data_IF_067111597603
#
_entry.id   IF_067111597603
#
_cell.length_a   1.000
_cell.length_b   1.000
_cell.length_c   1.000
_cell.angle_alpha   90.00
_cell.angle_beta   90.00
_cell.angle_gamma   90.00
#
_symmetry.space_group_name_H-M   'P 1'
#
loop_
_entity.id
_entity.type
_entity.pdbx_description
1 polymer ?
#
# COMPACT_ATOMS: atom_id res chain seq x y z
N UNK A 1 19.95 -1.42 11.04
CA UNK A 1 19.39 -2.19 9.87
C UNK A 1 17.52 -2.35 10.10
N UNK A 2 16.86 -1.41 9.26
CA UNK A 2 15.90 -1.10 9.91
C UNK A 2 14.71 -2.43 8.97
N UNK A 3 15.32 -2.89 8.33
CA UNK A 3 14.62 -4.09 7.43
C UNK A 3 14.68 -5.32 8.13
N UNK A 4 15.86 -5.58 9.06
CA UNK A 4 16.08 -6.68 8.95
C UNK A 4 16.21 -6.73 10.77
N UNK A 5 15.90 -5.81 11.46
CA UNK A 5 15.58 -5.69 13.04
C UNK A 5 14.37 -5.65 13.50
N UNK A 6 14.00 -6.95 13.51
CA UNK A 6 12.36 -6.55 14.65
C UNK A 6 12.10 -5.44 15.66
N UNK A 7 11.19 -4.64 15.87
CA UNK A 7 11.19 -3.14 16.35
C UNK A 7 11.09 -4.00 17.86
N UNK A 8 10.49 -4.79 18.13
CA UNK A 8 10.44 -5.50 18.95
C UNK A 8 12.18 -5.29 20.06
N UNK A 9 12.58 -6.14 19.22
CA UNK A 9 14.19 -6.11 19.65
C UNK A 9 14.57 -4.68 19.37
N UNK A 10 14.84 -3.62 18.49
CA UNK A 10 14.84 -2.55 18.16
C UNK A 10 14.98 -1.80 19.93
N UNK A 11 13.56 -2.16 20.52
CA UNK A 11 12.63 -1.11 21.61
C UNK A 11 13.83 -1.73 22.56
N UNK A 12 13.90 -3.07 23.11
CA UNK A 12 14.81 -3.61 24.26
C UNK A 12 15.99 -3.47 24.25
N UNK A 13 16.88 -2.97 23.59
CA UNK A 13 17.93 -2.63 24.09
C UNK A 13 19.00 -3.64 23.87
N UNK A 14 19.14 -4.46 22.15
CA UNK A 14 19.90 -5.63 21.91
C UNK A 14 20.52 -6.01 23.02
N UNK A 15 19.80 -6.39 24.77
CA UNK A 15 20.56 -6.83 25.80
C UNK A 15 19.50 -8.65 25.82
N UNK A 16 18.56 -8.86 25.26
CA UNK A 16 17.72 -9.93 25.12
C UNK A 16 18.44 -10.89 23.68
N UNK A 17 19.81 -10.98 23.56
CA UNK A 17 20.20 -12.07 22.51
C UNK A 17 20.13 -13.72 23.45
N UNK A 18 19.44 -14.27 23.14
CA UNK A 18 18.98 -15.60 23.15
C UNK A 18 18.62 -15.75 25.27
N UNK A 19 17.48 -16.35 25.03
CA UNK A 19 16.84 -17.35 25.81
C UNK A 19 15.43 -17.22 25.98
N UNK A 20 14.22 -17.23 25.48
CA UNK A 20 13.35 -16.82 25.52
C UNK A 20 12.56 -17.62 24.31
N UNK A 21 11.31 -18.43 24.81
CA UNK A 21 10.45 -18.86 24.03
C UNK A 21 9.94 -18.14 22.91
N UNK A 22 10.35 -18.34 21.32
CA UNK A 22 10.35 -18.00 19.80
C UNK A 22 8.66 -17.00 20.28
N UNK A 23 8.93 -16.04 20.41
CA UNK A 23 7.33 -15.22 20.70
C UNK A 23 6.80 -15.45 19.42
N UNK A 24 5.81 -16.26 19.05
CA UNK A 24 4.91 -16.48 18.14
C UNK A 24 3.91 -15.50 17.22
N UNK A 25 3.42 -14.84 18.26
CA UNK A 25 2.58 -13.60 17.66
C UNK A 25 2.57 -12.64 18.86
N UNK A 26 2.52 -11.66 18.52
CA UNK A 26 2.42 -10.15 18.95
C UNK A 26 2.46 -8.72 18.11
N UNK A 27 1.43 -8.12 18.86
CA UNK A 27 1.65 -6.66 17.79
C UNK A 27 2.35 -5.40 19.27
N UNK A 28 2.66 -4.33 18.56
CA UNK A 28 3.34 -3.19 19.29
C UNK A 28 3.25 -2.01 18.57
N UNK A 29 2.04 -0.58 19.80
CA UNK A 29 2.36 0.10 18.96
C UNK A 29 3.00 1.25 19.49
N UNK A 30 3.75 2.14 18.90
CA UNK A 30 4.60 3.35 19.92
C UNK A 30 4.24 4.55 18.88
N UNK A 31 4.96 6.01 19.62
CA UNK A 31 4.99 6.91 18.93
C UNK A 31 6.22 7.21 18.20
N UNK A 32 6.39 8.38 17.26
CA UNK A 32 7.56 8.45 16.41
C UNK A 32 8.86 8.11 17.13
N UNK A 33 10.03 7.21 16.71
CA UNK A 33 11.21 7.37 17.13
C UNK A 33 12.15 7.11 16.03
N UNK A 34 13.24 8.10 16.98
CA UNK A 34 14.26 9.48 15.83
C UNK A 34 14.92 8.35 15.48
N UNK A 35 15.71 7.53 16.18
CA UNK A 35 16.70 6.34 15.56
C UNK A 35 15.89 5.64 14.52
N UNK A 36 14.64 5.45 14.07
CA UNK A 36 14.54 4.79 12.85
C UNK A 36 14.38 5.99 11.67
N UNK A 37 14.38 7.43 12.02
CA UNK A 37 14.68 8.38 11.02
C UNK A 37 13.58 8.81 10.62
N UNK A 38 13.38 10.13 9.67
CA UNK A 38 12.37 10.74 9.15
C UNK A 38 11.89 10.09 7.94
N UNK A 39 12.21 9.46 7.15
CA UNK A 39 12.06 9.22 6.18
C UNK A 39 10.72 7.70 6.36
N UNK A 40 10.52 7.10 7.11
CA UNK A 40 9.62 6.20 7.06
C UNK A 40 9.68 5.19 6.75
N UNK A 41 8.57 4.12 6.96
CA UNK A 41 9.43 2.80 6.05
C UNK A 41 8.18 1.77 6.39
N UNK A 42 7.67 0.81 5.70
CA UNK A 42 7.01 -0.36 5.73
C UNK A 42 8.16 -1.83 5.37
N UNK A 43 8.26 -2.50 6.24
CA UNK A 43 9.00 -3.86 6.04
C UNK A 43 8.02 -5.12 6.22
N UNK A 44 8.36 -6.19 5.08
CA UNK A 44 7.32 -7.41 5.01
C UNK A 44 8.19 -8.23 5.96
N UNK A 45 7.77 -9.45 6.40
CA UNK A 45 8.21 -10.97 6.08
C UNK A 45 7.23 -11.49 6.07
N UNK A 46 7.92 -12.63 4.74
CA UNK A 46 6.70 -13.41 4.23
C UNK A 46 6.64 -15.21 4.73
N UNK A 47 6.47 -15.92 5.11
CA UNK A 47 6.30 -17.45 5.81
C UNK A 47 6.92 -18.01 4.19
N UNK A 48 7.39 -19.56 4.24
CA UNK A 48 7.12 -20.49 2.69
C UNK A 48 6.26 -20.63 2.35
N UNK A 49 5.09 -20.21 2.83
CA UNK A 49 3.48 -20.43 1.92
C UNK A 49 3.33 -19.38 1.19
N UNK A 50 3.44 -17.81 1.10
CA UNK A 50 3.67 -17.03 0.72
C UNK A 50 2.40 -15.72 1.53
N UNK A 51 2.54 -16.17 2.73
CA UNK A 51 1.61 -15.31 3.95
C UNK A 51 2.54 -14.31 4.51
N UNK A 52 2.25 -13.39 4.56
CA UNK A 52 2.42 -12.65 5.14
C UNK A 52 2.64 -12.80 7.03
N UNK A 53 3.85 -12.81 7.58
CA UNK A 53 4.03 -13.34 8.82
C UNK A 53 4.09 -11.96 9.74
N UNK A 54 4.79 -11.15 9.37
CA UNK A 54 5.48 -9.81 10.03
C UNK A 54 5.09 -8.61 9.07
N UNK A 55 4.81 -7.46 10.04
CA UNK A 55 4.21 -6.36 9.51
C UNK A 55 5.11 -5.59 9.91
N UNK A 56 5.83 -4.48 9.65
CA UNK A 56 6.73 -3.60 10.70
C UNK A 56 6.55 -2.37 9.62
N UNK A 57 5.71 -1.54 10.29
CA UNK A 57 5.50 -0.21 9.97
C UNK A 57 6.65 1.11 10.79
N UNK A 58 7.13 1.85 10.25
CA UNK A 58 8.26 2.72 10.95
C UNK A 58 8.14 4.03 10.69
N UNK A 59 7.92 4.84 11.83
CA UNK A 59 7.37 6.22 11.55
C UNK A 59 6.35 6.83 10.49
N UNK A 60 5.61 6.20 10.64
CA UNK A 60 4.27 6.12 9.55
C UNK A 60 3.23 7.20 10.00
N UNK A 61 2.41 7.61 9.41
CA UNK A 61 1.42 8.31 9.69
C UNK A 61 0.21 7.38 10.23
N UNK A 62 -1.03 7.88 10.67
CA UNK A 62 -1.90 6.97 10.98
C UNK A 62 -2.69 6.58 9.80
N UNK A 63 -3.18 7.28 8.97
CA UNK A 63 -3.65 7.26 7.63
C UNK A 63 -3.02 6.22 7.05
N UNK A 64 -2.11 6.58 7.16
CA UNK A 64 -0.95 4.99 6.39
C UNK A 64 -1.73 3.37 7.28
N UNK A 65 -1.75 2.99 8.71
CA UNK A 65 -1.88 2.41 9.04
C UNK A 65 -3.33 2.10 8.83
N UNK A 66 -4.25 2.45 8.81
CA UNK A 66 -5.91 2.47 8.48
C UNK A 66 -5.72 1.82 6.87
N UNK A 67 -5.11 2.75 6.12
CA UNK A 67 -5.05 2.87 4.76
C UNK A 67 -4.39 0.93 4.67
N UNK A 68 -3.52 0.21 5.26
CA UNK A 68 -2.68 -1.18 5.61
C UNK A 68 -3.48 -2.02 6.28
N UNK A 69 -4.76 -2.00 6.78
CA UNK A 69 -5.56 -2.59 8.10
C UNK A 69 -6.55 -3.04 7.34
N UNK A 70 -6.87 -1.88 6.73
CA UNK A 70 -8.37 -2.16 6.28
C UNK A 70 -8.26 -2.21 4.43
N UNK A 71 -6.86 -1.57 3.55
CA UNK A 71 -7.24 -2.40 2.53
C UNK A 71 -5.78 -3.68 2.05
N UNK A 72 -5.68 -4.73 3.30
CA UNK A 72 -5.25 -5.91 3.49
C UNK A 72 -3.77 -6.31 2.34
N UNK A 73 -2.97 -4.49 3.22
CA UNK A 73 -1.68 -4.46 2.49
C UNK A 73 -1.84 -4.17 0.76
N UNK A 74 -3.08 -4.34 0.38
CA UNK A 74 -3.26 -4.20 -1.00
C UNK A 74 -3.86 -2.75 -1.48
N UNK A 75 -3.14 -2.06 -2.65
CA UNK A 75 -2.73 -0.91 -2.76
C UNK A 75 -4.04 -0.29 -3.47
N UNK A 76 -5.39 -1.28 -3.49
CA UNK A 76 -6.22 -0.14 -4.13
C UNK A 76 -7.07 1.01 -3.48
N UNK A 77 -6.66 0.94 -2.27
CA UNK A 77 -6.96 2.21 -1.23
C UNK A 77 -5.78 3.42 -1.56
N UNK A 78 -5.56 4.21 -2.95
CA UNK A 78 -5.05 5.40 -3.13
C UNK A 78 -5.47 6.35 -2.59
N UNK A 79 -4.98 7.27 -2.64
CA UNK A 79 -5.33 8.65 -2.00
C UNK A 79 -6.50 9.35 -2.10
N UNK A 80 -7.30 8.90 -3.73
CA UNK A 80 -8.66 9.21 -4.29
C UNK A 80 -9.58 8.46 -3.34
N UNK A 81 -9.20 6.83 -3.12
CA UNK A 81 -10.12 5.95 -2.15
C UNK A 81 -10.38 6.41 -1.20
N UNK A 82 -9.94 7.26 -0.16
CA UNK A 82 -9.70 7.71 0.85
C UNK A 82 -10.58 9.10 1.46
N UNK A 83 -12.01 8.64 2.00
CA UNK A 83 -12.23 9.70 2.63
C UNK A 83 -12.02 10.06 4.42
N UNK A 84 -11.59 11.17 4.40
CA UNK A 84 -11.27 11.62 5.79
C UNK A 84 -12.32 12.40 6.20
N UNK A 85 -13.40 12.15 7.26
CA UNK A 85 -14.25 13.08 7.94
C UNK A 85 -13.94 13.34 8.98
N UNK A 86 -13.16 13.79 9.45
CA UNK A 86 -12.37 14.85 10.13
C UNK A 86 -11.39 15.81 10.25
N UNK A 87 -11.07 16.98 10.85
CA UNK A 87 -10.89 18.03 10.94
C UNK A 87 -9.28 17.36 12.00
N UNK A 88 -9.18 16.58 12.27
CA UNK A 88 -8.09 16.32 13.61
C UNK A 88 -6.94 16.10 13.08
N UNK A 89 -5.83 16.48 13.39
CA UNK A 89 -4.42 17.14 12.69
C UNK A 89 -3.95 15.66 12.57
N UNK A 90 -4.33 14.64 13.40
CA UNK A 90 -3.67 13.23 13.59
C UNK A 90 -4.17 12.39 11.92
N UNK A 91 -5.01 12.67 11.59
CA UNK A 91 -5.28 12.29 10.25
C UNK A 91 -5.44 12.90 9.25
N UNK A 92 -5.44 14.74 9.34
CA UNK A 92 -5.46 15.75 8.01
C UNK A 92 -4.20 15.62 7.29
N UNK A 93 -4.12 15.26 6.36
CA UNK A 93 -3.29 15.95 5.34
C UNK A 93 -2.38 17.40 5.22
N UNK A 94 -1.19 17.30 5.34
CA UNK A 94 -0.12 18.97 5.52
C UNK A 94 1.21 18.75 4.34
N UNK A 95 0.76 19.75 3.57
CA UNK A 95 1.64 20.19 2.36
C UNK A 95 2.83 20.89 3.05
N UNK A 96 3.81 20.14 3.91
CA UNK A 96 4.49 20.72 3.99
C UNK A 96 6.10 19.77 4.29
N UNK A 97 6.99 20.02 3.51
CA UNK A 97 8.24 19.80 3.44
C UNK A 97 9.35 19.89 3.98
N UNK A 98 10.65 19.17 3.96
CA UNK A 98 12.29 19.65 4.40
C UNK A 98 11.76 19.85 6.03
N UNK A 99 12.81 20.69 6.72
CA UNK A 99 12.86 20.67 8.45
C UNK A 99 11.89 21.35 8.77
N UNK A 100 10.74 22.19 7.95
CA UNK A 100 9.62 22.33 8.14
C UNK A 100 8.52 21.04 8.62
N UNK A 101 9.17 20.20 8.40
CA UNK A 101 7.95 18.83 8.47
C UNK A 101 8.21 18.15 9.74
N UNK A 102 9.76 18.23 10.43
CA UNK A 102 9.86 17.46 11.18
C UNK A 102 9.55 17.35 12.42
N UNK A 103 8.86 18.97 13.05
CA UNK A 103 7.98 19.14 14.36
C UNK A 103 6.39 18.18 14.22
N UNK A 104 5.98 18.16 12.56
CA UNK A 104 4.87 17.40 12.56
C UNK A 104 5.18 16.38 12.23
N UNK A 105 6.23 15.11 11.98
CA UNK A 105 6.35 13.81 11.97
C UNK A 105 6.46 13.70 12.93
N UNK A 106 7.15 13.96 13.88
CA UNK A 106 7.32 13.56 15.29
C UNK A 106 6.31 13.42 16.31
N UNK A 107 4.94 14.48 15.96
CA UNK A 107 4.19 14.44 16.67
C UNK A 107 3.13 13.14 16.12
N UNK A 108 3.29 13.10 15.02
CA UNK A 108 2.07 12.09 14.25
C UNK A 108 2.48 11.22 13.72
N UNK A 109 3.65 10.86 13.92
CA UNK A 109 3.87 9.42 12.85
C UNK A 109 4.05 8.48 14.46
N UNK A 110 4.18 7.10 14.11
CA UNK A 110 4.06 5.80 14.34
C UNK A 110 4.61 4.70 14.42
N UNK A 111 5.03 4.38 15.22
CA UNK A 111 5.74 2.96 14.49
C UNK A 111 5.07 1.85 15.06
N UNK A 112 4.54 0.70 14.61
CA UNK A 112 3.70 -0.32 14.85
C UNK A 112 4.50 -1.90 13.79
N UNK A 113 4.51 -2.59 15.26
CA UNK A 113 4.87 -4.23 14.53
C UNK A 113 3.81 -4.99 14.64
N UNK A 114 3.82 -5.95 14.19
CA UNK A 114 2.61 -7.18 13.85
C UNK A 114 3.22 -8.26 13.53
N UNK A 115 3.31 -9.05 14.77
CA UNK A 115 4.07 -10.99 14.15
C UNK A 115 2.65 -11.67 14.16
N UNK A 116 2.27 -12.82 13.51
CA UNK A 116 1.15 -13.21 13.33
C UNK A 116 1.88 -14.57 12.34
N UNK A 117 1.54 -15.67 13.09
CA UNK A 117 1.25 -17.19 12.28
C UNK A 117 -0.28 -16.80 11.55
N UNK A 118 -1.35 -16.46 12.26
CA UNK A 118 -2.71 -16.64 11.41
C UNK A 118 -2.94 -15.83 10.39
N UNK A 119 -3.39 -16.34 9.19
CA UNK A 119 -3.91 -15.39 8.34
C UNK A 119 -4.77 -13.86 8.55
N UNK A 120 -4.55 -14.06 9.70
CA UNK A 120 -5.78 -12.80 9.71
C UNK A 120 -4.72 -11.76 10.45
N UNK A 121 -3.94 -11.19 10.24
CA UNK A 121 -3.20 -10.44 10.37
C UNK A 121 -3.26 -9.05 10.16
N UNK A 122 -4.60 -8.70 9.36
CA UNK A 122 -4.98 -7.22 9.07
C UNK A 122 -6.00 -7.18 9.87
N UNK A 123 -7.01 -8.11 10.13
CA UNK A 123 -8.24 -8.16 10.95
C UNK A 123 -7.79 -7.39 12.75
N UNK A 124 -6.20 -8.27 12.86
CA UNK A 124 -5.87 -7.95 14.09
C UNK A 124 -4.97 -6.29 13.86
N UNK A 125 -4.43 -5.97 12.79
CA UNK A 125 -4.34 -4.82 12.60
C UNK A 125 -5.63 -3.63 12.94
N UNK A 126 -6.73 -3.69 12.22
CA UNK A 126 -7.89 -3.34 12.60
C UNK A 126 -8.58 -2.97 14.52
N UNK A 127 -8.32 -4.27 14.49
CA UNK A 127 -8.34 -4.22 16.12
C UNK A 127 -7.18 -3.50 17.03
N UNK A 128 -6.08 -3.45 16.72
CA UNK A 128 -4.74 -3.11 17.29
C UNK A 128 -5.14 -1.46 17.56
N UNK A 129 -6.02 -0.74 15.69
CA UNK A 129 -5.76 0.67 15.80
C UNK A 129 -7.48 1.04 16.74
N UNK A 130 -7.98 0.07 16.91
CA UNK A 130 -9.33 0.94 17.19
C UNK A 130 -9.49 0.79 19.30
N UNK A 131 -7.81 0.44 18.88
CA UNK A 131 -7.71 0.27 20.78
C UNK A 131 -6.62 1.37 21.04
N UNK A 132 -5.65 1.75 20.01
CA UNK A 132 -4.35 2.52 20.22
C UNK A 132 -5.40 3.80 20.03
N UNK A 133 -5.88 3.99 18.83
CA UNK A 133 -6.32 5.31 18.63
C UNK A 133 -8.42 5.20 18.57
N UNK A 134 -9.00 5.16 20.14
CA UNK A 134 -10.19 4.88 19.91
C UNK A 134 -11.01 6.17 19.79
N UNK A 135 -10.49 7.54 19.44
CA UNK A 135 -11.06 8.33 18.49
C UNK A 135 -11.07 8.39 17.40
N UNK A 136 -10.82 7.59 16.05
CA UNK A 136 -11.54 7.62 15.18
C UNK A 136 -12.15 6.21 14.63
N UNK A 137 -12.79 5.90 13.86
CA UNK A 137 -13.56 4.62 13.40
C UNK A 137 -13.26 4.49 12.00
N UNK A 138 -13.13 3.79 11.13
CA UNK A 138 -13.12 3.30 9.62
C UNK A 138 -13.41 1.96 9.26
N UNK A 139 -13.94 2.20 8.20
CA UNK A 139 -14.60 1.44 7.55
C UNK A 139 -14.32 1.59 5.74
N UNK A 140 -14.74 0.34 5.36
CA UNK A 140 -14.58 -0.19 3.22
C UNK A 140 -15.96 0.08 3.24
N UNK A 141 -16.44 0.94 2.35
CA UNK A 141 -18.05 1.21 1.53
C UNK A 141 -17.87 0.98 0.37
N UNK A 142 -18.76 -0.13 -0.03
CA UNK A 142 -18.71 0.85 -1.69
C UNK A 142 -19.15 2.15 -2.19
N UNK A 143 -18.76 2.57 -3.29
CA UNK A 143 -18.61 3.98 -3.65
C UNK A 143 -19.16 3.73 -5.05
N UNK A 144 -19.73 4.80 -5.67
CA UNK A 144 -19.74 4.75 -7.19
C UNK A 144 -19.43 5.97 -7.11
N UNK A 145 -18.39 6.65 -8.00
CA UNK A 145 -18.36 7.47 -8.82
C UNK A 145 -17.05 7.83 -9.62
N UNK A 146 -16.20 8.67 -10.28
CA UNK A 146 -15.79 9.27 -11.12
C UNK A 146 -14.02 8.26 -10.62
N UNK A 147 -14.17 6.83 -11.52
CA UNK A 147 -12.58 6.09 -11.65
C UNK A 147 -12.01 6.31 -12.56
N UNK A 148 -10.48 5.92 -12.67
CA UNK A 148 -9.53 5.17 -13.87
C UNK A 148 -10.00 4.15 -13.87
N UNK A 149 -10.78 3.27 -14.80
CA UNK A 149 -11.40 2.16 -15.34
C UNK A 149 -10.19 1.80 -16.20
N UNK A 150 -9.51 0.83 -16.17
CA UNK A 150 -8.53 -0.46 -16.75
C UNK A 150 -9.31 -1.32 -17.29
N UNK A 151 -9.25 -1.43 -19.01
CA UNK A 151 -10.06 -2.41 -19.58
C UNK A 151 -9.53 -2.48 -20.72
N UNK A 152 -9.40 -3.63 -20.92
CA UNK A 152 -9.09 -4.62 -22.56
C UNK A 152 -10.11 -4.40 -23.45
N UNK A 153 -8.85 -3.80 -24.51
CA UNK A 153 -9.38 -3.65 -25.59
C UNK A 153 -9.54 -4.49 -26.83
N UNK A 154 -8.67 -5.17 -26.47
CA UNK A 154 -8.32 -6.88 -27.65
C UNK A 154 -7.63 -8.05 -26.72
N UNK A 155 -7.24 -8.38 -27.54
CA UNK A 155 -6.46 -9.68 -26.91
C UNK A 155 -5.33 -9.74 -27.25
N UNK A 156 -4.41 -8.35 -26.86
CA UNK A 156 -2.92 -8.71 -27.40
C UNK A 156 -2.29 -8.95 -26.39
N UNK A 157 -2.49 -8.51 -25.08
CA UNK A 157 -2.54 -9.09 -23.72
C UNK A 157 -1.91 -10.79 -23.50
N UNK A 158 -2.84 -11.54 -24.26
CA UNK A 158 -2.09 -13.11 -24.20
C UNK A 158 -1.25 -13.23 -24.67
N UNK A 159 -0.44 -12.81 -25.62
CA UNK A 159 1.19 -12.67 -25.98
C UNK A 159 2.39 -12.57 -24.91
N UNK A 160 1.87 -11.85 -23.73
CA UNK A 160 2.65 -11.40 -22.82
C UNK A 160 2.28 -12.28 -21.31
N UNK A 161 1.37 -13.47 -21.62
CA UNK A 161 1.44 -14.07 -20.51
C UNK A 161 2.53 -15.18 -20.08
N UNK A 162 2.90 -14.97 -19.08
CA UNK A 162 3.78 -16.00 -18.35
C UNK A 162 3.75 -17.25 -17.66
N UNK A 163 3.98 -18.01 -17.87
CA UNK A 163 4.08 -19.47 -17.51
C UNK A 163 5.02 -19.49 -16.12
N UNK A 164 5.00 -18.75 -14.74
CA UNK A 164 5.69 -18.72 -13.67
C UNK A 164 5.47 -19.52 -12.78
N UNK A 165 6.48 -20.53 -12.57
CA UNK A 165 6.00 -21.39 -11.16
C UNK A 165 6.39 -20.18 -9.58
N UNK A 166 7.10 -19.69 -10.21
CA UNK A 166 6.85 -18.13 -8.68
C UNK A 166 5.98 -17.48 -8.60
N UNK A 167 4.97 -16.96 -7.54
CA UNK A 167 4.17 -15.86 -7.59
C UNK A 167 4.81 -14.45 -7.08
N UNK A 168 6.31 -14.11 -7.33
CA UNK A 168 6.72 -13.05 -6.71
C UNK A 168 6.33 -11.75 -8.31
N UNK A 169 6.08 -10.78 -8.61
CA UNK A 169 6.20 -9.87 -8.90
C UNK A 169 7.40 -9.52 -9.24
N UNK A 170 8.04 -8.68 -10.09
CA UNK A 170 9.39 -7.89 -10.23
C UNK A 170 8.67 -6.50 -11.26
N UNK A 171 9.52 -5.72 -10.27
CA UNK A 171 8.51 -4.19 -10.67
C UNK A 171 9.90 -2.99 -10.74
N UNK A 172 10.06 -2.93 -11.88
CA UNK A 172 11.65 -1.87 -12.10
C UNK A 172 11.03 -0.66 -12.39
N UNK A 173 11.45 0.69 -12.33
CA UNK A 173 11.37 2.32 -12.67
C UNK A 173 12.73 2.69 -13.25
N UNK A 174 12.73 2.84 -14.57
CA UNK A 174 14.09 3.87 -14.76
C UNK A 174 13.38 5.24 -15.47
N UNK A 175 13.22 6.37 -14.90
CA UNK A 175 12.84 7.56 -14.97
C UNK A 175 11.63 7.31 -15.56
N UNK A 176 10.32 7.74 -16.61
CA UNK A 176 9.17 7.34 -17.13
C UNK A 176 9.15 6.35 -17.34
N UNK A 177 10.23 4.87 -17.34
CA UNK A 177 9.84 3.69 -18.17
C UNK A 177 9.55 3.21 -16.69
N UNK A 178 8.23 1.67 -16.95
CA UNK A 178 7.99 0.83 -16.12
C UNK A 178 7.72 -0.53 -16.70
N UNK A 179 8.22 -1.46 -15.79
CA UNK A 179 8.37 -2.50 -16.30
C UNK A 179 8.25 -3.73 -15.04
N UNK A 180 6.83 -4.24 -15.24
CA UNK A 180 6.22 -5.27 -14.27
C UNK A 180 6.58 -6.98 -14.89
N UNK A 181 7.14 -7.81 -14.31
CA UNK A 181 6.97 -8.72 -14.82
C UNK A 181 6.88 -9.43 -13.44
N UNK A 182 6.06 -11.14 -14.33
CA UNK A 182 5.11 -12.55 -13.69
C UNK A 182 4.24 -11.32 -12.96
N UNK A 183 3.14 -10.40 -13.52
CA UNK A 183 2.49 -9.56 -12.09
C UNK A 183 1.27 -10.02 -12.70
N UNK A 184 0.37 -10.09 -11.90
CA UNK A 184 -1.38 -10.21 -12.11
C UNK A 184 -1.72 -8.10 -12.08
N UNK A 185 -3.10 -8.45 -12.69
CA UNK A 185 -3.71 -6.93 -12.94
C UNK A 185 -3.82 -6.66 -11.39
N UNK A 186 -4.10 -6.87 -10.27
CA UNK A 186 -4.02 -6.41 -8.81
C UNK A 186 -2.51 -5.53 -8.85
N UNK A 187 -1.65 -5.85 -9.27
CA UNK A 187 0.07 -5.96 -9.12
C UNK A 187 0.25 -4.63 -10.11
N UNK A 188 -0.28 -4.75 -11.28
CA UNK A 188 -0.37 -3.76 -12.25
C UNK A 188 -0.89 -2.60 -11.64
N UNK A 189 -2.02 -2.68 -11.56
CA UNK A 189 -3.09 -1.70 -10.77
C UNK A 189 -2.72 -0.77 -9.99
N UNK A 190 -1.25 -1.38 -8.56
CA UNK A 190 -0.69 -1.24 -7.45
C UNK A 190 0.42 0.10 -8.59
N UNK A 191 1.14 -0.77 -9.53
CA UNK A 191 1.92 0.11 -10.30
C UNK A 191 1.40 1.22 -10.42
N UNK A 192 0.06 1.78 -11.47
CA UNK A 192 -0.47 2.63 -12.01
C UNK A 192 -1.14 3.35 -10.64
N UNK A 193 -1.27 3.29 -9.70
CA UNK A 193 -1.58 4.03 -8.25
C UNK A 193 -0.39 4.40 -7.92
N UNK A 194 0.99 3.89 -7.82
CA UNK A 194 1.84 4.20 -6.65
C UNK A 194 2.82 4.84 -7.58
N UNK A 195 2.71 4.63 -8.87
CA UNK A 195 3.92 5.67 -10.09
C UNK A 195 3.40 6.76 -10.49
N UNK A 196 2.47 6.43 -11.58
CA UNK A 196 2.13 7.23 -12.66
C UNK A 196 0.68 8.20 -11.82
N UNK A 197 -0.31 7.69 -11.26
CA UNK A 197 -1.46 8.58 -10.82
C UNK A 197 -1.36 8.48 -9.30
N UNK A 198 -0.04 8.53 -8.39
CA UNK A 198 0.75 9.00 -7.56
C UNK A 198 -0.77 9.43 -6.59
N UNK A 199 -0.78 10.78 -7.25
CA UNK A 199 -1.44 12.13 -6.81
C UNK A 199 -2.57 12.75 -7.97
N UNK A 200 -3.52 11.68 -8.04
CA UNK A 200 -4.17 11.60 -9.00
C UNK A 200 -5.65 11.43 -8.01
N UNK A 201 -6.66 12.01 -8.29
CA UNK A 201 -8.24 12.06 -7.37
C UNK A 201 -8.91 10.93 -7.14
N UNK A 202 -8.50 9.71 -8.38
CA UNK A 202 -9.45 9.03 -9.00
C UNK A 202 -8.78 7.39 -8.56
N UNK A 203 -9.52 6.41 -8.33
CA UNK A 203 -9.12 5.82 -7.71
C UNK A 203 -9.18 4.84 -9.30
N UNK A 204 -8.35 3.41 -8.97
CA UNK A 204 -8.33 3.05 -10.49
C UNK A 204 -8.87 1.70 -10.58
N UNK A 205 -10.15 0.84 -11.14
CA UNK A 205 -11.43 0.08 -11.12
C UNK A 205 -9.99 -1.10 -12.23
N UNK A 206 -9.91 -2.10 -11.88
CA UNK A 206 -9.92 -3.31 -12.79
C UNK A 206 -11.03 -4.17 -13.41
N UNK A 207 -11.23 -3.37 -14.86
CA UNK A 207 -12.58 -4.37 -16.06
C UNK A 207 -12.17 -4.50 -16.97
N UNK A 208 -10.76 -4.97 -17.07
CA UNK A 208 -10.52 -6.09 -17.82
C UNK A 208 -10.73 -7.57 -18.04
N UNK A 209 -11.06 -8.46 -16.99
CA UNK A 209 -11.19 -9.51 -16.94
C UNK A 209 -10.05 -10.13 -16.58
N UNK A 210 -8.65 -9.94 -16.96
CA UNK A 210 -7.69 -10.66 -17.05
C UNK A 210 -7.09 -11.35 -15.74
N UNK A 211 -7.01 -12.63 -15.64
CA UNK A 211 -6.69 -12.95 -14.50
C UNK A 211 -5.88 -13.84 -14.43
N UNK A 212 -4.72 -14.08 -15.71
CA UNK A 212 -3.83 -14.26 -16.03
C UNK A 212 -2.44 -13.60 -15.40
N UNK A 213 -1.14 -14.21 -15.38
CA UNK A 213 -0.07 -13.70 -15.02
C UNK A 213 0.70 -12.91 -16.07
N UNK A 214 0.98 -11.74 -16.32
CA UNK A 214 1.66 -11.26 -17.88
C UNK A 214 2.82 -10.22 -17.33
N UNK A 215 4.03 -10.12 -18.23
CA UNK A 215 5.23 -8.90 -18.34
C UNK A 215 4.37 -8.14 -19.14
N UNK A 216 4.46 -6.56 -18.42
CA UNK A 216 4.62 -5.21 -19.30
C UNK A 216 5.72 -4.35 -18.77
N UNK A 217 5.99 -3.81 -20.33
CA UNK A 217 7.08 -2.78 -20.08
C UNK A 217 6.70 -1.70 -21.01
N UNK A 218 6.84 -0.38 -20.23
CA UNK A 218 6.22 0.83 -21.33
C UNK A 218 7.06 1.84 -21.04
N UNK A 219 6.77 3.17 -21.66
CA UNK A 219 7.88 4.56 -21.44
C UNK A 219 6.98 5.09 -21.60
N UNK A 220 6.22 6.36 -20.63
CA UNK A 220 5.49 7.60 -21.13
C UNK A 220 6.11 9.12 -21.16
N UNK A 221 5.88 9.70 -21.74
CA UNK A 221 6.77 11.28 -21.44
C UNK A 221 6.07 12.52 -20.32
N UNK A 222 4.49 11.43 -20.27
CA UNK A 222 3.23 12.69 -19.24
C UNK A 222 2.74 11.86 -18.60
N UNK A 223 2.35 12.04 -17.54
CA UNK A 223 1.22 11.33 -16.49
C UNK A 223 -0.28 11.65 -17.49
N UNK A 224 -0.33 11.83 -18.38
CA UNK A 224 -1.58 12.27 -18.78
C UNK A 224 -2.52 11.07 -19.29
N UNK A 225 -3.70 11.10 -18.89
CA UNK A 225 -4.46 9.66 -19.38
C UNK A 225 -4.07 9.23 -21.10
N UNK A 226 -3.71 10.04 -22.09
CA UNK A 226 -4.03 10.33 -23.59
C UNK A 226 -2.26 9.43 -23.94
N UNK A 227 -1.74 9.84 -22.58
CA UNK A 227 0.33 9.80 -23.20
C UNK A 227 0.24 7.72 -22.46
N UNK A 228 -0.35 7.57 -21.48
CA UNK A 228 -0.84 6.46 -20.78
C UNK A 228 -1.18 5.50 -21.74
N UNK A 229 -2.20 5.89 -22.26
CA UNK A 229 -2.96 5.26 -23.33
C UNK A 229 -2.25 4.74 -24.09
N UNK A 230 -1.41 5.34 -24.64
CA UNK A 230 -0.50 5.60 -26.17
C UNK A 230 0.66 4.18 -25.69
N UNK A 231 1.17 4.20 -24.72
CA UNK A 231 2.34 3.03 -23.95
C UNK A 231 1.57 1.89 -23.64
N UNK A 232 -0.17 1.63 -23.37
CA UNK A 232 -0.42 0.83 -22.95
C UNK A 232 -1.24 -0.25 -24.11
N UNK A 233 -1.43 0.44 -25.01
CA UNK A 233 -2.01 0.33 -26.92
C UNK A 233 -1.49 -1.08 -26.87
N UNK A 234 0.12 -1.41 -27.31
CA UNK A 234 0.52 -2.81 -27.75
C UNK A 234 0.15 -3.79 -26.74
N UNK A 235 -0.34 -3.58 -25.45
CA UNK A 235 -1.21 -5.03 -24.52
C UNK A 235 -2.33 -4.83 -24.44
N UNK A 236 -3.19 -4.46 -25.99
CA UNK A 236 -4.68 -4.03 -25.35
C UNK A 236 -5.23 -3.51 -24.73
N UNK A 237 -4.82 -2.87 -23.53
CA UNK A 237 -5.12 -2.33 -22.67
C UNK A 237 -5.38 -0.57 -22.77
N UNK A 238 -6.26 0.18 -22.11
CA UNK A 238 -6.76 1.27 -21.89
C UNK A 238 -7.20 1.52 -20.30
N UNK A 239 -6.61 3.15 -20.76
CA UNK A 239 -7.33 3.46 -19.03
C UNK A 239 -8.82 4.97 -19.63
N UNK A 240 -9.55 4.96 -18.99
CA UNK A 240 -11.02 5.50 -19.38
C UNK A 240 -11.47 5.94 -17.80
N UNK A 241 -12.01 7.36 -17.64
CA UNK A 241 -12.52 8.10 -17.07
C UNK A 241 -14.35 8.19 -16.90
N UNK A 242 -14.32 6.87 -16.11
CA UNK A 242 -16.07 6.41 -16.09
C UNK A 242 -16.24 6.44 -14.33
N UNK A 243 -17.56 6.34 -14.43
CA UNK A 243 -18.45 6.04 -13.32
C UNK A 243 -18.11 4.37 -12.76
N UNK A 244 -17.31 4.20 -11.73
CA UNK A 244 -17.36 3.08 -11.43
C UNK A 244 -17.58 2.35 -10.11
N UNK A 245 -18.20 1.33 -9.54
CA UNK A 245 -18.01 0.79 -8.37
C UNK A 245 -16.54 0.32 -7.61
N UNK A 246 -15.96 1.08 -6.66
CA UNK A 246 -15.00 0.82 -5.79
C UNK A 246 -15.51 1.01 -4.30
N UNK A 247 -13.84 -0.23 -3.93
CA UNK A 247 -13.98 0.03 -2.28
C UNK A 247 -13.32 1.30 -1.99
N UNK A 248 -13.77 2.29 -1.16
CA UNK A 248 -13.73 3.07 -0.29
C UNK A 248 -13.40 2.92 1.61
N UNK A 249 -12.30 3.34 1.83
CA UNK A 249 -11.71 3.76 2.94
C UNK A 249 -12.90 5.10 3.83
N UNK A 250 -13.35 4.78 4.54
CA UNK A 250 -13.70 5.98 5.05
C UNK A 250 -12.97 6.26 6.96
N UNK A 251 -12.50 7.44 6.86
CA UNK A 251 -12.59 7.86 8.29
C UNK A 251 -12.86 8.64 8.93
N UNK A 252 -13.15 8.53 10.23
CA UNK A 252 -14.16 9.38 10.82
C UNK A 252 -13.84 9.34 12.15
N UNK A 253 -14.50 10.56 13.03
CA UNK A 253 -14.48 10.79 14.18
C UNK A 253 -15.28 10.01 14.97
N UNK A 254 -15.05 9.07 16.02
CA UNK A 254 -15.77 8.66 16.63
C UNK A 254 -16.76 9.12 17.75
#
# INVERSE_FOLDING_TARGET
DRDNTPLIQFLNNHQQREQGKKVINYSIFTKFIPELGYSGGTSLEWDSLGNIKRITNTNINIVKLYKMAYGKMRTFINDGAVDILSNDTLVRRFNVSGMAAMPIIEKRTFCYEIVSTDNNIFEKMQQDLKIAVPEFTAKVIVARDSCLVLEKINNDLESYVVDSKSRLSEFTVNGNCVSNKNCDMSSFRTTLEAVIFRYAKWPIVDQTGFLKRFDIEFCYETNSIEDINVALLPYGLQLSLKIAEHERLVIEKS
#
